data_IF_768144302372
#
_entry.id   IF_768144302372
#
_cell.length_a   1.000
_cell.length_b   1.000
_cell.length_c   1.000
_cell.angle_alpha   90.00
_cell.angle_beta   90.00
_cell.angle_gamma   90.00
#
_symmetry.space_group_name_H-M   'P 1'
#
loop_
_entity.id
_entity.type
_entity.pdbx_description
1 polymer ?
#
# COMPACT_ATOMS: atom_id res chain seq x y z
N UNK A 1 4.20 -5.02 -12.45
CA UNK A 1 3.73 -3.86 -12.00
C UNK A 1 4.70 -2.87 -12.56
N UNK A 2 4.05 -1.84 -13.70
CA UNK A 2 4.74 -0.88 -14.27
C UNK A 2 4.83 0.13 -12.42
N UNK A 3 5.73 0.44 -12.87
CA UNK A 3 6.83 1.71 -11.93
C UNK A 3 5.67 2.71 -12.38
N UNK A 4 4.83 3.38 -10.76
CA UNK A 4 4.08 4.86 -11.00
C UNK A 4 4.73 5.63 -10.95
N UNK A 5 4.47 6.95 -10.92
CA UNK A 5 4.52 8.26 -10.56
C UNK A 5 4.16 8.13 -8.93
N UNK A 6 4.71 9.24 -8.72
CA UNK A 6 3.81 9.41 -7.36
C UNK A 6 2.62 10.33 -6.95
N UNK A 7 1.98 10.72 -8.06
CA UNK A 7 0.94 11.13 -7.89
C UNK A 7 -0.35 9.93 -8.91
N UNK A 8 -0.01 9.41 -9.69
CA UNK A 8 -0.26 7.90 -10.24
C UNK A 8 -0.58 6.93 -8.83
N UNK A 9 0.50 7.10 -8.31
CA UNK A 9 0.07 6.33 -6.79
C UNK A 9 -0.75 6.18 -5.89
N UNK A 10 -0.77 7.90 -5.78
CA UNK A 10 -1.38 9.06 -5.00
C UNK A 10 -3.25 8.42 -5.23
N UNK A 11 -3.61 8.79 -6.46
CA UNK A 11 -5.18 8.16 -6.78
C UNK A 11 -5.23 6.96 -7.11
N UNK A 12 -4.42 5.77 -7.64
CA UNK A 12 -4.77 4.53 -7.22
C UNK A 12 -5.03 4.24 -5.92
N UNK A 13 -4.00 4.65 -4.71
CA UNK A 13 -4.29 4.68 -2.84
C UNK A 13 -5.58 5.39 -2.72
N UNK A 14 -6.44 6.54 -3.22
CA UNK A 14 -7.36 7.05 -3.01
C UNK A 14 -8.27 6.75 -3.21
N UNK A 15 -8.22 5.85 -4.24
CA UNK A 15 -9.85 4.76 -4.29
C UNK A 15 -9.66 3.11 -4.10
N UNK A 16 -8.51 2.91 -4.07
CA UNK A 16 -8.21 1.59 -2.72
C UNK A 16 -9.07 2.04 -1.02
N UNK A 17 -8.69 2.90 -0.85
CA UNK A 17 -8.87 3.33 0.62
C UNK A 17 -10.66 3.53 0.47
N UNK A 18 -11.26 4.41 -0.04
CA UNK A 18 -12.68 4.20 -0.51
C UNK A 18 -13.09 2.77 -0.40
N UNK A 19 -12.67 2.31 -1.39
CA UNK A 19 -13.18 0.79 -1.34
C UNK A 19 -13.13 -0.22 -0.36
N UNK A 20 -12.40 0.16 0.79
CA UNK A 20 -11.88 -0.51 1.82
C UNK A 20 -12.50 -0.08 2.95
N UNK A 21 -12.84 1.35 2.86
CA UNK A 21 -13.74 2.22 4.11
C UNK A 21 -15.19 1.71 4.21
N UNK A 22 -15.62 1.34 2.60
CA UNK A 22 -17.18 0.83 3.26
C UNK A 22 -17.34 -0.41 3.62
N UNK A 23 -16.34 -0.87 3.60
CA UNK A 23 -15.84 -2.30 4.98
C UNK A 23 -15.91 -1.85 6.25
N UNK A 24 -15.60 -0.27 6.23
CA UNK A 24 -14.72 -0.44 7.67
C UNK A 24 -13.46 -0.15 7.90
N UNK A 25 -12.89 -0.54 6.97
CA UNK A 25 -11.65 -0.96 6.64
C UNK A 25 -11.09 0.49 7.13
N UNK A 26 -10.12 0.34 7.42
CA UNK A 26 -8.30 1.68 7.60
C UNK A 26 -7.18 1.10 7.21
N UNK A 27 -6.58 1.77 6.57
CA UNK A 27 -5.00 1.73 6.87
C UNK A 27 -4.34 2.34 7.64
N UNK A 28 -3.16 1.98 7.99
CA UNK A 28 -2.49 3.40 9.34
C UNK A 28 -0.97 3.65 8.30
N UNK A 29 -0.60 4.80 9.03
CA UNK A 29 0.34 5.38 7.99
C UNK A 29 1.62 4.34 7.59
N UNK A 30 2.00 3.41 8.31
CA UNK A 30 2.94 2.70 8.04
C UNK A 30 2.50 1.78 6.77
N UNK A 31 1.26 1.18 7.04
CA UNK A 31 0.40 0.27 5.98
C UNK A 31 0.20 1.38 4.26
N UNK A 32 -0.01 2.27 4.36
CA UNK A 32 -0.48 3.39 3.52
C UNK A 32 1.30 3.77 2.84
N UNK A 33 2.27 3.59 3.57
CA UNK A 33 3.59 4.18 2.80
C UNK A 33 4.13 2.57 2.34
N UNK A 34 4.10 1.45 2.97
CA UNK A 34 4.65 0.25 1.90
C UNK A 34 3.66 0.12 0.76
N UNK A 35 2.32 0.56 0.90
CA UNK A 35 1.92 0.58 -0.48
C UNK A 35 2.49 1.22 -1.18
N UNK A 36 2.55 2.47 -1.13
CA UNK A 36 3.17 3.74 -1.91
C UNK A 36 4.58 2.93 -2.40
N UNK A 37 5.31 2.90 -1.43
CA UNK A 37 6.51 2.01 -1.78
C UNK A 37 6.41 0.78 -2.82
N UNK A 38 5.68 0.37 -2.83
CA UNK A 38 5.62 -0.78 -3.95
C UNK A 38 4.86 -0.29 -5.09
N UNK A 39 3.84 0.57 -5.47
CA UNK A 39 3.54 1.00 -6.42
C UNK A 39 4.72 1.95 -7.18
N UNK A 40 5.44 2.54 -6.13
CA UNK A 40 6.44 3.49 -7.17
C UNK A 40 7.93 2.35 -7.17
N UNK A 41 7.82 1.56 -7.02
CA UNK A 41 8.55 0.38 -7.46
C UNK A 41 10.54 0.67 -6.46
N UNK A 42 9.88 1.17 -5.37
CA UNK A 42 10.90 1.39 -4.51
C UNK A 42 11.22 -0.12 -3.93
N UNK A 43 9.98 -1.01 -3.87
CA UNK A 43 10.52 -1.86 -3.73
C UNK A 43 10.06 -3.14 -4.48
N UNK A 44 10.24 -4.20 -4.39
CA UNK A 44 9.81 -4.91 -4.99
C UNK A 44 8.26 -6.34 -4.49
N UNK A 45 7.47 -6.24 -5.84
CA UNK A 45 6.64 -7.50 -4.45
C UNK A 45 7.05 -8.54 -3.69
N UNK A 46 8.11 -9.04 -3.85
CA UNK A 46 8.36 -10.06 -2.37
C UNK A 46 8.88 -9.32 -1.52
N UNK A 47 9.91 -8.44 -1.93
CA UNK A 47 9.36 -7.42 -0.37
C UNK A 47 8.56 -6.86 0.54
N UNK A 48 7.50 -6.55 -0.71
CA UNK A 48 6.35 -6.26 -0.08
C UNK A 48 5.62 -7.25 0.70
N UNK A 49 5.24 -8.36 0.15
CA UNK A 49 4.46 -9.53 0.86
C UNK A 49 5.24 -9.84 2.05
N UNK A 50 6.49 -9.58 2.25
CA UNK A 50 7.34 -9.96 3.31
C UNK A 50 6.83 -8.87 4.44
N UNK A 51 7.24 -7.70 4.35
CA UNK A 51 7.19 -6.66 5.17
C UNK A 51 5.25 -6.49 5.75
N UNK A 52 4.31 -6.97 4.81
CA UNK A 52 3.03 -7.13 4.83
C UNK A 52 2.53 -8.17 5.63
N UNK A 53 3.48 -8.95 6.06
CA UNK A 53 3.71 -9.84 7.19
C UNK A 53 4.27 -10.10 8.18
N UNK A 54 5.19 -8.71 8.17
CA UNK A 54 5.55 -8.86 9.01
C UNK A 54 4.85 -7.32 10.13
N UNK A 55 4.15 -6.89 9.31
CA UNK A 55 3.12 -5.85 10.07
C UNK A 55 2.01 -6.08 10.58
N UNK A 56 1.39 -7.60 9.82
CA UNK A 56 0.45 -7.88 10.51
C UNK A 56 0.50 -8.91 11.31
N UNK A 57 1.45 -9.47 12.05
CA UNK A 57 2.22 -10.27 13.57
C UNK A 57 2.39 -9.39 14.41
N UNK A 58 2.42 -8.02 13.93
CA UNK A 58 2.94 -6.85 14.92
C UNK A 58 1.68 -6.24 15.34
N UNK A 59 0.47 -5.86 14.41
CA UNK A 59 -0.47 -5.20 14.16
C UNK A 59 -1.39 -5.11 15.36
#
# INVERSE_FOLDING_TARGET
MGVRTEEQAEHLMRSAKASIAVEGLHLNQKQEMLVKKCLTGAITHKEFIKRALELSRHA
#
